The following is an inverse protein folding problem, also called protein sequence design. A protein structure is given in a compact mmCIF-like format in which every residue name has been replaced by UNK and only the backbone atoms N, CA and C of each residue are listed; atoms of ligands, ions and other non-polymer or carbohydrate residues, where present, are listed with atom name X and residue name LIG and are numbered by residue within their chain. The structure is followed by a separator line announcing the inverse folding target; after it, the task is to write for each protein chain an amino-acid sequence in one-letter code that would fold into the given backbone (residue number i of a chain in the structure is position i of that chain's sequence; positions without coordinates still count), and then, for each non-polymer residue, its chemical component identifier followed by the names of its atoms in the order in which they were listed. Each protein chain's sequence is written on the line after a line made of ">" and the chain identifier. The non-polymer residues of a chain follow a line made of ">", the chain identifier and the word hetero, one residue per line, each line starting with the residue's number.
data_IF_893721545323
#
_entry.id   IF_893721545323
#
_cell.length_a   1.000
_cell.length_b   1.000
_cell.length_c   1.000
_cell.angle_alpha   90.00
_cell.angle_beta   90.00
_cell.angle_gamma   90.00
#
_symmetry.space_group_name_H-M   'P 1'
#
loop_
_entity.id
_entity.type
_entity.pdbx_description
1 polymer ?
#
# COMPACT_ATOMS: atom_id res chain seq x y z
N UNK A 1 -43.65 11.77 -20.57
CA UNK A 1 -42.08 11.94 -19.96
C UNK A 1 -41.81 12.52 -19.31
N UNK A 2 -40.90 12.99 -18.32
CA UNK A 2 -40.65 13.92 -17.34
C UNK A 2 -39.22 13.98 -16.98
N UNK A 3 -38.77 15.12 -17.08
CA UNK A 3 -37.49 15.26 -16.80
C UNK A 3 -37.04 15.25 -15.21
N UNK A 4 -36.19 14.11 -14.60
CA UNK A 4 -36.57 14.16 -13.25
C UNK A 4 -34.38 14.78 -13.18
N UNK A 5 -34.33 15.76 -12.17
CA UNK A 5 -32.99 16.19 -12.10
C UNK A 5 -32.73 15.56 -10.13
N UNK A 6 -31.93 14.80 -10.16
CA UNK A 6 -31.54 14.31 -9.01
C UNK A 6 -30.29 14.82 -8.42
N UNK A 7 -30.50 15.66 -7.37
CA UNK A 7 -29.54 16.65 -6.77
C UNK A 7 -28.75 15.71 -5.26
N UNK A 8 -27.24 15.71 -5.51
CA UNK A 8 -26.21 16.03 -4.07
C UNK A 8 -26.96 15.99 -2.94
N UNK A 9 -27.39 14.64 -2.23
CA UNK A 9 -28.16 15.19 -1.19
C UNK A 9 -26.99 15.19 0.02
N UNK A 10 -27.69 16.20 1.33
CA UNK A 10 -26.48 16.09 2.30
C UNK A 10 -26.03 14.51 2.90
N UNK A 11 -24.70 14.31 3.03
CA UNK A 11 -24.21 13.07 3.21
C UNK A 11 -23.64 13.52 4.42
N UNK A 12 -24.03 14.42 5.39
CA UNK A 12 -23.64 13.92 6.73
C UNK A 12 -22.75 15.57 7.26
N UNK A 13 -23.08 15.68 8.20
CA UNK A 13 -23.17 17.04 9.17
C UNK A 13 -22.56 18.28 8.73
N UNK A 14 -23.01 19.03 7.92
CA UNK A 14 -22.63 20.61 7.25
C UNK A 14 -21.01 20.50 6.40
N UNK A 15 -21.09 18.77 5.42
CA UNK A 15 -20.05 19.36 4.45
C UNK A 15 -20.75 20.59 3.05
N UNK A 16 -20.12 21.22 2.80
CA UNK A 16 -20.52 21.90 1.70
C UNK A 16 -20.12 21.41 0.43
N UNK A 17 -19.57 20.32 0.23
CA UNK A 17 -19.18 19.69 -0.99
C UNK A 17 -18.50 18.34 -0.58
N UNK A 18 -18.57 17.03 -1.89
CA UNK A 18 -18.12 15.32 -1.96
C UNK A 18 -17.75 15.41 -3.11
N UNK A 19 -16.50 14.78 -3.01
CA UNK A 19 -16.28 14.07 -4.23
C UNK A 19 -16.80 12.92 -4.58
N UNK A 20 -16.82 12.76 -6.30
CA UNK A 20 -17.53 11.25 -6.97
C UNK A 20 -16.34 10.45 -6.37
N UNK A 21 -16.98 9.19 -5.67
CA UNK A 21 -15.59 8.56 -6.02
C UNK A 21 -16.08 7.11 -7.27
N UNK A 22 -17.02 6.78 -7.51
CA UNK A 22 -17.26 5.83 -8.46
C UNK A 22 -18.60 6.03 -9.30
N UNK A 23 -18.58 6.04 -10.57
CA UNK A 23 -20.11 5.66 -11.19
C UNK A 23 -19.91 4.32 -11.27
N UNK A 24 -21.18 3.57 -11.35
CA UNK A 24 -21.72 2.12 -10.95
C UNK A 24 -22.58 2.03 -12.39
N UNK A 25 -23.47 3.43 -13.11
CA UNK A 25 -24.14 3.26 -14.17
C UNK A 25 -23.47 4.44 -15.11
N UNK A 26 -24.01 4.27 -16.50
CA UNK A 26 -23.90 4.90 -17.50
C UNK A 26 -24.53 5.95 -17.93
N UNK A 27 -24.69 6.95 -18.91
CA UNK A 27 -25.49 7.76 -19.96
C UNK A 27 -26.20 6.75 -20.95
N UNK A 28 -27.30 6.55 -21.17
CA UNK A 28 -27.98 5.91 -21.54
C UNK A 28 -29.33 4.45 -20.88
N UNK A 29 -28.34 3.85 -19.84
CA UNK A 29 -28.98 2.80 -19.19
C UNK A 29 -29.78 3.22 -17.85
N UNK A 30 -31.01 1.68 -17.85
CA UNK A 30 -32.49 1.78 -17.22
C UNK A 30 -31.56 1.50 -16.07
N UNK A 31 -32.60 2.34 -15.08
CA UNK A 31 -32.01 1.74 -13.74
C UNK A 31 -33.55 1.68 -13.01
N UNK A 32 -33.60 1.16 -11.84
CA UNK A 32 -35.06 1.00 -11.11
C UNK A 32 -34.49 2.11 -9.80
N UNK A 33 -35.69 1.94 -8.65
CA UNK A 33 -35.55 2.62 -7.22
C UNK A 33 -34.74 1.83 -6.74
N UNK A 34 -34.03 2.05 -5.74
CA UNK A 34 -33.00 2.36 -4.74
C UNK A 34 -31.48 1.34 -5.67
N UNK A 35 -32.05 1.34 -6.83
CA UNK A 35 -30.46 0.56 -7.05
C UNK A 35 -29.30 1.87 -7.19
N UNK A 36 -27.91 0.87 -6.83
CA UNK A 36 -26.79 1.84 -6.65
C UNK A 36 -26.13 2.25 -7.72
N UNK A 37 -26.02 3.82 -7.74
CA UNK A 37 -25.52 4.78 -8.70
C UNK A 37 -24.15 5.30 -8.84
N UNK A 38 -23.92 5.67 -7.69
CA UNK A 38 -22.72 6.31 -7.61
C UNK A 38 -22.73 6.37 -5.96
N UNK A 39 -20.66 5.76 -5.68
CA UNK A 39 -20.04 6.27 -4.43
C UNK A 39 -19.80 7.87 -4.35
N UNK A 40 -20.32 8.63 -3.22
CA UNK A 40 -19.51 9.35 -2.62
C UNK A 40 -18.80 9.75 -1.38
N UNK A 41 -17.58 10.07 -1.95
CA UNK A 41 -16.86 10.43 -0.67
C UNK A 41 -16.72 11.67 -0.20
N UNK A 42 -16.98 11.27 1.67
CA UNK A 42 -16.76 12.86 2.31
C UNK A 42 -15.55 12.98 2.95
N UNK A 43 -15.21 13.71 3.65
CA UNK A 43 -14.19 14.02 4.50
C UNK A 43 -14.17 13.14 5.35
N UNK A 44 -15.02 12.21 5.76
CA UNK A 44 -15.27 10.81 6.54
C UNK A 44 -15.96 9.62 6.04
N UNK A 45 -16.09 9.39 5.57
CA UNK A 45 -16.77 8.22 4.93
C UNK A 45 -16.95 8.08 3.30
N UNK A 46 -17.06 6.99 2.83
CA UNK A 46 -18.01 6.34 1.39
C UNK A 46 -19.24 6.68 1.86
N UNK A 47 -20.11 6.88 0.96
CA UNK A 47 -21.77 6.55 1.28
C UNK A 47 -21.78 6.52 -0.39
N UNK A 48 -22.74 5.52 -0.58
CA UNK A 48 -23.19 4.85 -1.55
C UNK A 48 -24.91 5.59 -1.72
N UNK A 49 -25.21 5.86 -2.80
CA UNK A 49 -26.86 6.66 -3.32
C UNK A 49 -27.08 6.08 -3.95
N UNK A 50 -28.06 5.48 -3.83
CA UNK A 50 -28.98 4.71 -4.45
C UNK A 50 -30.23 6.13 -5.09
N UNK A 51 -31.06 5.58 -6.24
CA UNK A 51 -31.49 6.00 -7.64
C UNK A 51 -32.93 6.32 -6.45
N UNK A 52 -33.56 7.51 -6.78
CA UNK A 52 -34.51 7.65 -5.77
C UNK A 52 -36.04 7.13 -6.85
N UNK A 53 -35.66 6.97 -8.28
CA UNK A 53 -36.74 6.90 -9.25
C UNK A 53 -36.07 5.73 -10.32
N UNK A 54 -37.26 5.29 -11.04
CA UNK A 54 -37.18 4.36 -11.91
C UNK A 54 -36.55 5.36 -12.68
N UNK A 55 -36.33 5.26 -13.82
CA UNK A 55 -35.80 5.60 -15.02
C UNK A 55 -34.71 5.84 -16.53
N UNK A 56 -34.75 6.42 -17.14
CA UNK A 56 -33.55 6.46 -18.17
C UNK A 56 -32.48 7.22 -17.95
N UNK A 57 -31.08 7.31 -17.44
CA UNK A 57 -30.14 8.20 -17.11
C UNK A 57 -30.07 9.01 -18.70
N UNK A 58 -30.01 10.37 -18.61
CA UNK A 58 -29.76 11.46 -19.51
C UNK A 58 -28.50 11.88 -19.48
N UNK A 59 -28.22 12.38 -18.42
CA UNK A 59 -26.67 13.05 -18.15
C UNK A 59 -26.20 12.52 -16.77
N UNK A 60 -24.89 12.69 -16.34
CA UNK A 60 -24.24 12.33 -15.75
C UNK A 60 -23.36 13.45 -15.08
N UNK A 61 -23.62 14.54 -14.27
CA UNK A 61 -22.82 15.56 -14.21
C UNK A 61 -21.75 15.05 -13.16
N UNK A 62 -20.01 15.61 -13.47
CA UNK A 62 -18.85 15.18 -12.95
C UNK A 62 -18.47 14.14 -13.49
N UNK A 63 -17.09 13.72 -13.38
CA UNK A 63 -16.62 12.84 -13.10
C UNK A 63 -15.57 12.22 -12.58
N UNK A 64 -15.19 10.73 -12.07
CA UNK A 64 -15.08 10.31 -10.80
C UNK A 64 -13.39 11.29 -10.39
N UNK A 65 -13.57 11.67 -9.28
CA UNK A 65 -12.76 12.41 -8.67
C UNK A 65 -12.81 13.86 -8.73
N UNK A 66 -14.08 14.14 -9.13
CA UNK A 66 -14.48 15.51 -8.79
C UNK A 66 -15.16 16.06 -7.82
N UNK A 67 -15.06 17.18 -7.22
CA UNK A 67 -15.81 18.01 -5.87
C UNK A 67 -16.92 18.62 -6.44
N UNK A 68 -18.19 17.94 -5.96
CA UNK A 68 -19.50 18.55 -6.45
C UNK A 68 -20.20 19.27 -4.75
N UNK A 69 -21.28 20.25 -5.10
CA UNK A 69 -21.77 21.20 -4.33
C UNK A 69 -22.83 20.52 -3.64
N UNK A 70 -22.95 20.03 -2.60
CA UNK A 70 -24.20 19.48 -2.28
C UNK A 70 -25.47 20.69 -2.32
N UNK A 71 -26.62 19.85 -2.60
CA UNK A 71 -27.77 19.93 -3.72
C UNK A 71 -27.42 20.53 -4.76
N UNK A 72 -26.18 20.92 -5.70
CA UNK A 72 -26.04 20.46 -7.02
C UNK A 72 -26.47 19.38 -8.03
N UNK A 73 -26.69 19.91 -9.28
CA UNK A 73 -27.39 18.46 -9.99
C UNK A 73 -26.28 17.39 -10.23
N UNK A 74 -26.53 16.11 -10.04
CA UNK A 74 -25.89 14.78 -9.70
C UNK A 74 -25.96 14.12 -11.18
N UNK A 75 -27.72 13.74 -10.98
CA UNK A 75 -27.96 12.83 -12.53
C UNK A 75 -29.05 13.21 -13.34
N UNK A 76 -29.50 13.29 -14.43
CA UNK A 76 -30.35 13.60 -14.99
C UNK A 76 -31.16 12.01 -15.03
N UNK A 77 -32.28 12.05 -14.92
CA UNK A 77 -33.47 11.16 -15.47
C UNK A 77 -34.24 11.43 -16.46
N UNK A 78 -34.80 10.31 -17.32
CA UNK A 78 -35.98 10.16 -18.08
C UNK A 78 -37.04 9.49 -17.30
N UNK A 79 -38.22 10.04 -16.94
CA UNK A 79 -39.44 9.46 -16.12
C UNK A 79 -40.66 8.83 -16.81
N UNK A 80 -41.43 8.11 -16.65
CA UNK A 80 -42.90 7.99 -16.61
C UNK A 80 -43.66 8.69 -15.56
N UNK A 81 -43.84 10.21 -16.28
CA UNK A 81 -44.26 11.23 -15.09
C UNK A 81 -44.18 12.24 -15.20
N UNK A 82 -44.63 13.48 -14.56
CA UNK A 82 -44.36 14.70 -14.29
C UNK A 82 -42.99 14.87 -13.42
N UNK A 83 -41.81 15.44 -14.38
CA UNK A 83 -40.26 15.40 -13.61
C UNK A 83 -40.43 16.85 -12.44
N UNK A 84 -39.27 16.78 -12.21
CA UNK A 84 -39.21 18.06 -11.10
C UNK A 84 -38.64 19.12 -11.76
N UNK A 85 -38.09 19.14 -13.25
CA UNK A 85 -37.05 19.77 -13.64
C UNK A 85 -38.34 21.27 -14.10
N UNK A 86 -38.05 22.22 -13.28
CA UNK A 86 -38.59 24.08 -13.38
C UNK A 86 -37.74 24.37 -14.54
N UNK A 87 -37.70 24.59 -15.83
CA UNK A 87 -36.98 25.22 -16.90
C UNK A 87 -36.16 26.34 -16.26
N UNK A 88 -35.22 26.08 -15.76
CA UNK A 88 -34.12 27.82 -15.68
C UNK A 88 -33.51 27.78 -16.77
N UNK A 89 -33.28 29.03 -16.90
CA UNK A 89 -32.87 30.02 -18.38
C UNK A 89 -31.07 29.63 -18.33
N UNK A 90 -30.59 29.36 -19.46
CA UNK A 90 -29.14 29.35 -19.06
C UNK A 90 -28.06 30.65 -18.72
N UNK A 91 -27.08 30.19 -17.60
CA UNK A 91 -26.25 31.40 -17.57
C UNK A 91 -25.66 32.05 -18.61
N UNK A 92 -25.66 33.42 -18.24
CA UNK A 92 -24.97 33.80 -19.75
C UNK A 92 -22.64 33.89 -19.34
N UNK A 93 -21.98 33.50 -20.29
CA UNK A 93 -20.75 33.32 -20.25
C UNK A 93 -19.91 34.47 -20.12
N UNK A 94 -19.68 34.68 -18.67
CA UNK A 94 -18.30 35.24 -18.02
C UNK A 94 -17.29 35.24 -19.12
N UNK A 95 -17.05 36.39 -19.46
CA UNK A 95 -15.71 36.90 -20.39
C UNK A 95 -14.34 36.54 -19.24
N UNK A 96 -13.80 35.82 -18.88
CA UNK A 96 -12.38 36.13 -18.62
C UNK A 96 -11.13 36.45 -19.04
N UNK A 97 -10.39 38.06 -19.25
CA UNK A 97 -10.00 38.33 -19.74
C UNK A 97 -8.13 37.66 -19.52
N UNK A 98 -7.42 37.26 -20.79
CA UNK A 98 -6.08 36.35 -19.90
C UNK A 98 -5.18 37.30 -20.15
N UNK A 99 -4.54 37.15 -18.56
CA UNK A 99 -3.48 38.01 -18.42
C UNK A 99 -1.92 36.61 -18.66
N UNK A 100 -1.60 37.30 -20.10
CA UNK A 100 -0.59 36.55 -20.57
C UNK A 100 1.06 36.79 -19.19
N UNK A 101 1.18 35.69 -19.18
CA UNK A 101 2.65 35.86 -18.62
C UNK A 101 3.73 34.55 -19.03
N UNK A 102 4.52 35.56 -19.74
CA UNK A 102 5.07 34.78 -21.00
C UNK A 102 6.47 33.74 -20.13
N UNK A 103 6.86 32.60 -20.19
CA UNK A 103 8.05 31.93 -19.82
C UNK A 103 9.02 32.53 -20.93
N UNK A 104 9.97 32.37 -19.94
CA UNK A 104 11.39 33.18 -20.57
C UNK A 104 11.81 31.76 -21.05
N UNK A 105 12.30 31.87 -22.58
CA UNK A 105 13.33 30.96 -23.63
C UNK A 105 14.16 30.46 -22.98
N UNK A 106 15.05 29.36 -23.01
CA UNK A 106 16.25 29.16 -22.52
C UNK A 106 17.05 28.99 -23.84
N UNK A 107 18.43 30.01 -23.82
CA UNK A 107 19.27 29.92 -24.46
C UNK A 107 19.96 28.60 -24.90
N UNK A 108 20.77 28.14 -26.28
CA UNK A 108 21.35 27.31 -26.62
C UNK A 108 22.63 27.24 -26.32
N UNK A 109 22.70 25.86 -25.20
CA UNK A 109 24.22 25.51 -24.95
C UNK A 109 24.92 25.05 -26.11
N UNK A 110 25.96 25.65 -26.77
CA UNK A 110 26.93 24.97 -27.99
C UNK A 110 27.42 23.51 -27.58
N UNK A 111 27.04 22.77 -28.27
CA UNK A 111 27.73 21.19 -27.60
C UNK A 111 29.36 21.60 -28.70
N UNK A 112 30.34 20.88 -27.90
CA UNK A 112 31.35 20.35 -28.65
C UNK A 112 31.30 19.34 -29.20
N UNK A 113 32.13 18.68 -30.43
CA UNK A 113 31.93 17.65 -30.65
C UNK A 113 33.05 16.65 -29.94
N UNK A 114 32.79 15.47 -29.95
CA UNK A 114 33.23 14.25 -29.07
C UNK A 114 34.36 13.75 -30.44
N UNK A 115 35.15 13.20 -29.89
CA UNK A 115 36.42 12.14 -31.09
C UNK A 115 35.73 11.20 -32.02
N UNK A 116 35.64 10.55 -32.93
CA UNK A 116 35.33 9.83 -33.65
C UNK A 116 36.45 8.79 -33.07
N UNK A 117 35.54 7.42 -32.92
CA UNK A 117 36.54 5.82 -32.31
C UNK A 117 36.21 5.42 -33.75
N UNK A 118 37.25 4.47 -33.99
CA UNK A 118 37.72 4.06 -35.47
C UNK A 118 36.70 2.71 -36.15
N UNK A 119 36.29 2.44 -36.72
CA UNK A 119 35.09 1.57 -37.15
C UNK A 119 35.77 0.05 -36.92
N UNK A 120 35.08 -1.07 -36.52
CA UNK A 120 36.01 -2.63 -36.55
C UNK A 120 35.67 -2.88 -37.85
N UNK A 121 36.84 -3.58 -38.41
CA UNK A 121 36.84 -4.30 -39.47
C UNK A 121 36.13 -5.81 -39.57
N UNK A 122 35.55 -5.73 -40.62
CA UNK A 122 34.77 -7.26 -40.96
C UNK A 122 34.88 -8.36 -40.41
N UNK A 123 34.82 -9.22 -39.26
CA UNK A 123 35.17 -10.11 -39.08
C UNK A 123 33.94 -11.08 -40.05
N UNK A 124 34.30 -12.00 -40.27
CA UNK A 124 33.93 -13.24 -40.86
C UNK A 124 32.89 -14.19 -39.96
N UNK A 125 31.86 -13.99 -40.82
CA UNK A 125 30.63 -14.53 -40.26
C UNK A 125 31.24 -16.27 -39.60
N UNK A 126 31.06 -16.56 -37.93
CA UNK A 126 31.41 -17.65 -37.77
C UNK A 126 29.62 -18.43 -37.71
N UNK A 127 29.82 -19.45 -38.57
CA UNK A 127 28.74 -20.45 -38.62
C UNK A 127 28.41 -20.30 -37.34
N UNK A 128 26.40 -20.46 -37.07
CA UNK A 128 26.45 -20.44 -35.74
C UNK A 128 26.44 -21.98 -34.90
N UNK A 129 26.45 -22.18 -34.04
CA UNK A 129 27.33 -23.69 -32.97
C UNK A 129 25.39 -23.34 -32.58
N UNK A 130 24.99 -24.94 -32.97
CA UNK A 130 23.86 -25.51 -32.55
C UNK A 130 24.21 -25.74 -31.21
N UNK A 131 22.79 -25.34 -30.26
CA UNK A 131 23.30 -25.72 -28.42
C UNK A 131 22.43 -27.25 -28.62
N UNK A 132 23.82 -27.90 -28.91
CA UNK A 132 23.12 -29.61 -28.91
C UNK A 132 23.18 -30.02 -27.06
N UNK A 133 22.10 -30.90 -27.18
CA UNK A 133 22.05 -31.53 -25.76
C UNK A 133 23.89 -32.08 -25.14
N UNK A 134 23.63 -32.46 -24.07
CA UNK A 134 25.00 -32.64 -23.85
C UNK A 134 25.36 -34.17 -24.05
N UNK A 135 26.55 -34.26 -24.55
CA UNK A 135 27.10 -35.20 -25.09
C UNK A 135 26.95 -36.52 -24.35
N UNK A 136 25.29 -37.14 -24.60
CA UNK A 136 25.36 -38.73 -23.88
C UNK A 136 23.86 -38.44 -23.76
N UNK A 137 22.79 -37.51 -23.70
CA UNK A 137 21.40 -37.48 -23.89
C UNK A 137 21.09 -37.92 -24.78
N UNK A 138 20.17 -39.03 -25.00
CA UNK A 138 19.34 -39.76 -25.54
C UNK A 138 18.32 -38.72 -26.03
N UNK A 139 17.99 -38.70 -27.09
CA UNK A 139 16.68 -37.95 -27.61
C UNK A 139 15.36 -38.30 -27.06
N UNK A 140 14.28 -37.78 -26.06
CA UNK A 140 13.38 -38.58 -25.86
C UNK A 140 12.17 -38.46 -26.99
N UNK A 141 11.87 -39.35 -27.42
CA UNK A 141 11.01 -39.42 -28.78
C UNK A 141 10.09 -41.04 -29.01
N UNK A 142 8.58 -40.71 -29.41
CA UNK A 142 8.03 -41.55 -29.42
C UNK A 142 8.56 -42.77 -31.08
N UNK A 143 8.34 -43.95 -30.50
CA UNK A 143 8.92 -44.83 -32.07
C UNK A 143 8.74 -44.41 -33.52
N UNK A 144 7.28 -43.75 -33.24
CA UNK A 144 6.47 -43.40 -34.96
C UNK A 144 7.37 -42.02 -35.18
N UNK A 145 7.61 -40.79 -34.20
CA UNK A 145 8.43 -39.90 -34.02
C UNK A 145 10.24 -40.34 -34.95
N UNK A 146 10.81 -41.64 -34.34
CA UNK A 146 11.98 -41.43 -34.42
C UNK A 146 12.14 -42.52 -35.93
N UNK A 147 11.20 -43.14 -36.32
CA UNK A 147 11.05 -43.67 -37.79
C UNK A 147 11.03 -42.64 -38.77
N UNK A 148 9.62 -41.62 -38.24
CA UNK A 148 9.73 -40.25 -39.41
C UNK A 148 10.80 -39.52 -39.19
N UNK A 149 12.06 -39.20 -38.18
CA UNK A 149 13.09 -38.96 -38.60
C UNK A 149 14.22 -39.58 -38.91
N UNK A 150 14.12 -40.88 -39.03
CA UNK A 150 14.90 -41.49 -39.54
C UNK A 150 14.53 -41.83 -41.95
N UNK A 151 12.98 -41.56 -41.53
CA UNK A 151 12.93 -41.70 -43.17
C UNK A 151 13.42 -40.20 -43.47
N UNK A 152 13.27 -39.43 -43.30
CA UNK A 152 13.58 -38.02 -43.40
C UNK A 152 15.25 -38.00 -43.54
N UNK A 153 15.96 -38.46 -42.78
CA UNK A 153 17.32 -38.01 -42.71
C UNK A 153 17.92 -37.11 -41.89
N UNK A 154 16.57 -37.08 -40.52
CA UNK A 154 17.10 -36.05 -39.06
C UNK A 154 17.84 -36.57 -38.55
N UNK A 155 18.50 -36.20 -37.94
CA UNK A 155 19.13 -36.56 -36.21
C UNK A 155 18.58 -35.68 -35.46
N UNK A 156 17.46 -37.30 -34.66
CA UNK A 156 16.61 -36.10 -33.67
C UNK A 156 17.66 -35.33 -32.32
N UNK A 157 18.97 -35.51 -32.25
CA UNK A 157 19.75 -34.76 -31.26
C UNK A 157 19.75 -33.16 -31.55
N UNK A 158 19.67 -32.98 -32.72
CA UNK A 158 19.34 -31.50 -33.34
C UNK A 158 17.95 -30.59 -33.02
N UNK A 159 16.63 -31.92 -33.13
CA UNK A 159 15.68 -31.31 -32.83
C UNK A 159 15.55 -30.96 -31.36
N UNK A 160 14.64 -29.81 -31.14
CA UNK A 160 14.28 -29.22 -29.80
C UNK A 160 12.95 -30.14 -29.40
N UNK A 161 12.50 -30.44 -28.51
CA UNK A 161 11.98 -30.83 -28.04
C UNK A 161 10.58 -30.08 -27.05
N UNK A 162 9.53 -30.17 -27.54
CA UNK A 162 8.34 -28.92 -26.70
C UNK A 162 7.62 -29.89 -26.15
N UNK A 163 7.65 -31.08 -25.67
CA UNK A 163 7.06 -31.84 -25.22
C UNK A 163 7.14 -32.13 -23.77
N UNK A 164 6.31 -32.84 -22.69
CA UNK A 164 6.87 -33.03 -21.73
C UNK A 164 7.95 -33.43 -21.32
N UNK A 165 8.86 -32.96 -20.52
CA UNK A 165 10.46 -33.40 -20.58
C UNK A 165 11.50 -33.37 -21.24
N UNK A 166 10.67 -32.01 -22.05
CA UNK A 166 11.93 -32.00 -23.61
C UNK A 166 11.53 -33.08 -24.71
N UNK A 167 10.35 -34.19 -24.42
CA UNK A 167 10.07 -35.10 -25.73
C UNK A 167 9.68 -34.46 -27.07
N UNK A 168 10.39 -35.12 -28.20
CA UNK A 168 10.35 -34.36 -29.50
C UNK A 168 9.15 -35.15 -29.90
N UNK A 169 7.86 -33.94 -30.21
CA UNK A 169 6.84 -34.24 -31.03
C UNK A 169 6.84 -34.42 -32.72
N UNK A 170 5.61 -34.67 -33.15
CA UNK A 170 5.64 -34.51 -34.56
C UNK A 170 5.66 -33.05 -35.19
N UNK A 171 5.67 -32.08 -34.34
CA UNK A 171 5.22 -30.87 -34.61
C UNK A 171 6.56 -29.99 -34.26
N UNK A 172 7.43 -30.29 -33.74
CA UNK A 172 8.69 -30.32 -33.24
C UNK A 172 9.74 -30.47 -34.65
N UNK A 173 9.21 -31.78 -35.41
CA UNK A 173 10.16 -31.90 -36.55
C UNK A 173 9.70 -31.59 -37.78
N UNK A 174 8.08 -31.07 -37.95
CA UNK A 174 7.77 -30.16 -38.59
C UNK A 174 8.33 -28.51 -38.84
N UNK A 175 8.41 -28.21 -37.63
CA UNK A 175 9.53 -26.93 -37.19
C UNK A 175 10.26 -27.02 -37.84
N UNK A 176 11.12 -27.99 -37.53
CA UNK A 176 12.72 -28.11 -38.04
C UNK A 176 12.82 -28.42 -39.21
N UNK A 177 12.08 -29.01 -40.25
CA UNK A 177 11.92 -29.16 -41.66
C UNK A 177 11.69 -27.93 -41.95
N UNK A 178 10.94 -27.05 -41.58
CA UNK A 178 10.33 -25.76 -41.81
C UNK A 178 11.33 -24.46 -41.83
N UNK A 179 11.93 -24.46 -40.93
CA UNK A 179 13.25 -23.75 -40.47
C UNK A 179 14.42 -24.11 -41.33
N UNK A 180 14.47 -25.58 -42.74
CA UNK A 180 15.55 -25.59 -43.29
C UNK A 180 16.65 -26.23 -42.31
N UNK A 181 16.33 -27.02 -41.37
CA UNK A 181 17.07 -27.56 -40.66
C UNK A 181 18.31 -26.98 -39.79
N UNK A 182 17.42 -25.99 -39.32
CA UNK A 182 18.21 -24.54 -38.40
C UNK A 182 17.16 -24.81 -36.90
N UNK A 183 17.64 -25.69 -36.00
CA UNK A 183 17.03 -25.40 -35.04
C UNK A 183 17.10 -24.14 -34.58
N UNK A 184 16.09 -23.13 -34.68
CA UNK A 184 15.80 -21.64 -33.68
C UNK A 184 16.06 -21.68 -32.73
N UNK A 185 17.09 -21.58 -32.37
CA UNK A 185 17.56 -21.35 -30.65
C UNK A 185 16.66 -20.28 -30.09
N UNK A 186 15.66 -20.79 -29.03
CA UNK A 186 15.23 -19.80 -28.33
C UNK A 186 16.37 -18.87 -27.42
N UNK A 187 16.63 -18.21 -28.74
CA UNK A 187 17.44 -17.34 -27.92
C UNK A 187 17.38 -17.06 -26.16
N UNK A 188 18.22 -16.61 -25.32
CA UNK A 188 17.80 -15.75 -24.08
C UNK A 188 16.62 -14.57 -24.41
N UNK A 189 15.68 -14.97 -23.91
CA UNK A 189 14.58 -13.64 -23.91
C UNK A 189 15.57 -11.92 -23.55
N UNK A 190 15.84 -11.92 -24.75
CA UNK A 190 15.57 -10.39 -24.50
C UNK A 190 15.40 -9.67 -24.19
N UNK A 191 15.74 -8.93 -22.74
CA UNK A 191 14.97 -7.38 -22.74
C UNK A 191 14.73 -6.90 -23.60
N UNK A 192 13.06 -6.78 -23.73
CA UNK A 192 12.27 -6.00 -24.22
C UNK A 192 12.08 -4.58 -24.07
N UNK A 193 12.70 -3.40 -24.71
CA UNK A 193 12.37 -2.01 -24.12
C UNK A 193 10.89 -2.09 -23.87
N UNK A 194 10.56 -1.14 -22.81
CA UNK A 194 8.96 -0.92 -22.57
C UNK A 194 9.14 0.35 -22.88
N UNK A 195 8.61 0.62 -23.37
CA UNK A 195 7.63 2.08 -23.80
C UNK A 195 6.26 2.28 -23.10
N UNK A 196 5.86 3.38 -23.00
CA UNK A 196 4.54 3.84 -22.66
C UNK A 196 4.56 4.24 -21.21
N UNK A 197 3.14 5.61 -21.15
CA UNK A 197 3.46 6.30 -19.49
C UNK A 197 2.16 5.62 -19.17
N UNK A 198 1.45 5.61 -18.17
CA UNK A 198 0.14 5.10 -17.63
C UNK A 198 0.02 6.39 -16.62
N UNK A 199 -1.01 7.05 -16.91
CA UNK A 199 -1.50 8.33 -16.62
C UNK A 199 -2.77 7.72 -15.40
N UNK A 200 -2.17 7.80 -13.90
CA UNK A 200 -3.03 7.00 -12.72
C UNK A 200 -3.88 8.11 -12.39
N UNK A 201 -5.18 8.70 -11.80
CA UNK A 201 -5.58 9.68 -11.02
C UNK A 201 -5.56 9.14 -9.74
N UNK A 202 -4.82 10.39 -8.65
CA UNK A 202 -5.74 9.71 -7.77
C UNK A 202 -6.37 10.56 -6.79
N UNK A 203 -7.37 9.39 -6.46
CA UNK A 203 -8.79 10.08 -6.28
C UNK A 203 -9.12 8.98 -4.90
N UNK A 204 -9.98 9.51 -4.30
CA UNK A 204 -10.45 8.59 -3.50
C UNK A 204 -9.82 8.78 -2.11
N UNK A 205 -10.06 7.54 -1.14
CA UNK A 205 -9.12 7.21 -0.25
C UNK A 205 -7.52 7.70 -0.35
N UNK A 206 -6.68 7.21 -1.67
CA UNK A 206 -5.56 7.37 -1.67
C UNK A 206 -5.09 9.32 -1.62
N UNK A 207 -6.02 9.35 -2.30
CA UNK A 207 -6.22 11.25 -2.71
C UNK A 207 -6.49 11.58 -0.77
N UNK A 208 -6.96 10.94 0.01
CA UNK A 208 -6.95 11.58 1.54
C UNK A 208 -5.74 10.57 2.00
N UNK A 209 -5.06 9.92 2.05
CA UNK A 209 -3.98 9.65 2.59
C UNK A 209 -2.74 10.42 2.27
N UNK A 210 -2.46 10.95 0.49
CA UNK A 210 -1.73 12.23 0.25
C UNK A 210 -1.50 13.17 0.83
N UNK A 211 -3.07 13.86 1.04
CA UNK A 211 -3.59 15.19 1.57
C UNK A 211 -2.79 14.97 3.10
N UNK A 212 -3.34 14.34 4.25
CA UNK A 212 -2.97 13.42 5.04
C UNK A 212 -1.21 13.61 5.72
N UNK A 213 -0.48 12.76 4.54
CA UNK A 213 0.97 12.86 5.00
C UNK A 213 1.48 13.79 4.15
N UNK A 214 0.93 14.93 3.01
CA UNK A 214 1.62 16.02 2.98
C UNK A 214 1.18 16.79 3.78
N UNK A 215 0.07 17.01 4.67
CA UNK A 215 0.07 17.73 5.40
C UNK A 215 1.03 17.49 6.64
N UNK A 216 1.54 16.63 7.24
CA UNK A 216 2.00 15.34 8.40
C UNK A 216 3.27 16.13 8.31
N UNK A 217 4.10 15.80 7.28
CA UNK A 217 5.65 16.22 6.66
C UNK A 217 5.50 17.55 6.73
N UNK A 218 4.75 18.38 6.44
CA UNK A 218 5.00 20.27 6.26
C UNK A 218 4.65 20.66 7.00
N UNK A 219 4.10 20.72 8.29
CA UNK A 219 3.86 21.02 9.52
C UNK A 219 4.41 20.56 10.47
N UNK A 220 4.76 18.96 10.85
CA UNK A 220 5.83 18.26 11.80
C UNK A 220 7.21 18.03 11.89
N UNK A 221 7.91 19.70 12.50
CA UNK A 221 9.44 18.96 12.43
C UNK A 221 9.87 17.89 12.34
N UNK A 222 9.88 16.72 12.05
CA UNK A 222 10.14 15.25 12.43
C UNK A 222 11.53 14.79 12.86
N UNK A 223 12.16 14.64 13.96
CA UNK A 223 12.78 14.06 13.91
C UNK A 223 13.14 12.59 15.16
N UNK A 224 13.99 11.50 14.51
CA UNK A 224 13.71 10.21 14.25
C UNK A 224 14.48 9.53 15.41
N UNK A 225 14.59 8.39 16.28
CA UNK A 225 15.47 7.79 17.36
C UNK A 225 15.07 6.47 16.99
N UNK A 226 16.26 5.64 16.98
CA UNK A 226 16.55 4.37 16.35
C UNK A 226 16.93 3.77 17.37
N UNK A 227 16.86 2.40 17.48
CA UNK A 227 17.85 2.09 18.56
C UNK A 227 17.47 0.30 18.50
N UNK A 228 18.30 -0.32 18.49
CA UNK A 228 18.90 -1.36 18.47
C UNK A 228 18.62 -2.03 19.55
N UNK A 229 17.82 -3.39 19.84
CA UNK A 229 17.32 -4.67 21.17
C UNK A 229 17.06 -5.61 21.00
N UNK A 230 17.86 -6.69 21.56
CA UNK A 230 17.95 -7.75 22.28
C UNK A 230 16.88 -8.84 21.97
N UNK A 231 15.52 -8.85 21.52
CA UNK A 231 14.38 -9.14 21.72
C UNK A 231 14.83 -11.25 22.35
N UNK A 232 15.90 -11.45 21.95
CA UNK A 232 16.00 -12.96 22.48
C UNK A 232 15.11 -13.19 23.66
N UNK A 233 15.19 -12.75 24.46
CA UNK A 233 14.89 -13.47 25.56
C UNK A 233 12.59 -13.61 25.72
N UNK A 234 12.67 -11.93 25.19
CA UNK A 234 11.77 -11.97 24.62
C UNK A 234 10.46 -12.50 23.52
N UNK A 235 10.94 -13.35 22.63
CA UNK A 235 10.77 -14.19 21.56
C UNK A 235 10.94 -15.53 22.18
N UNK A 236 11.90 -15.93 23.04
CA UNK A 236 11.40 -16.85 23.78
C UNK A 236 10.37 -17.29 24.40
N UNK A 237 10.19 -16.27 25.31
CA UNK A 237 8.91 -16.12 25.86
C UNK A 237 7.85 -16.15 25.17
N UNK A 238 7.22 -15.34 23.78
CA UNK A 238 7.03 -15.32 23.21
C UNK A 238 5.94 -16.64 22.32
N UNK A 239 7.25 -17.21 22.20
CA UNK A 239 7.34 -18.90 21.87
C UNK A 239 6.91 -19.74 22.52
N UNK A 240 6.92 -19.54 23.87
CA UNK A 240 6.85 -20.09 25.19
C UNK A 240 4.99 -20.26 25.49
N UNK A 241 4.80 -19.17 25.31
CA UNK A 241 3.50 -18.45 25.21
C UNK A 241 2.41 -19.36 24.46
N UNK A 242 2.86 -19.16 23.41
CA UNK A 242 2.31 -19.37 21.87
C UNK A 242 1.80 -21.08 21.92
N UNK A 243 3.17 -21.63 22.91
CA UNK A 243 3.01 -23.15 22.31
C UNK A 243 2.16 -23.67 23.24
N UNK A 244 2.13 -22.90 24.62
CA UNK A 244 0.96 -23.41 26.04
C UNK A 244 -0.07 -22.95 26.21
N UNK A 245 -0.37 -21.86 25.18
CA UNK A 245 -1.83 -20.90 25.05
C UNK A 245 -3.24 -22.00 24.70
N UNK A 246 -4.23 -21.33 25.56
CA UNK A 246 -5.54 -22.08 25.17
C UNK A 246 -5.86 -22.26 23.83
N UNK A 247 -6.70 -23.08 23.08
CA UNK A 247 -6.90 -23.01 22.05
C UNK A 247 -8.25 -21.96 21.46
N UNK A 248 -8.55 -21.30 22.25
CA UNK A 248 -9.40 -20.16 22.51
C UNK A 248 -8.65 -18.68 21.94
N UNK A 249 -7.20 -19.15 22.73
CA UNK A 249 -6.41 -17.81 22.86
C UNK A 249 -5.96 -17.37 21.47
N UNK A 250 -5.40 -15.91 20.31
CA UNK A 250 -4.77 -15.91 19.37
C UNK A 250 -3.51 -15.75 19.60
N UNK A 251 -3.00 -15.98 18.24
CA UNK A 251 -1.31 -15.98 18.36
C UNK A 251 -0.94 -14.84 18.73
N UNK A 252 -0.03 -14.93 19.68
CA UNK A 252 0.56 -13.45 20.32
C UNK A 252 1.89 -13.43 18.76
N UNK A 253 2.24 -12.24 18.85
CA UNK A 253 2.90 -11.43 18.16
C UNK A 253 4.14 -10.69 18.98
N UNK A 254 5.02 -9.90 18.15
CA UNK A 254 5.92 -8.79 19.51
C UNK A 254 4.45 -7.61 19.45
N UNK A 255 3.71 -6.79 18.96
CA UNK A 255 3.27 -6.02 19.20
C UNK A 255 2.42 -6.03 20.40
N UNK A 256 1.59 -6.57 21.07
CA UNK A 256 0.95 -6.62 22.62
C UNK A 256 2.17 -6.68 23.64
N UNK A 257 3.33 -7.04 23.62
CA UNK A 257 4.22 -6.72 24.28
C UNK A 257 4.89 -6.06 24.62
N UNK A 258 5.14 -5.12 23.11
CA UNK A 258 5.94 -3.33 22.96
C UNK A 258 4.37 -2.86 23.16
N UNK A 259 3.04 -2.64 23.04
CA UNK A 259 1.89 -2.03 23.69
C UNK A 259 2.14 -1.97 25.36
N UNK A 260 2.25 -3.45 26.00
CA UNK A 260 2.33 -3.40 27.14
C UNK A 260 3.63 -2.75 27.55
N UNK A 261 4.93 -2.24 26.96
CA UNK A 261 6.04 -2.08 27.45
C UNK A 261 5.45 -0.10 27.26
N UNK A 262 5.09 0.17 26.05
CA UNK A 262 4.39 1.43 26.02
C UNK A 262 3.82 2.11 26.79
N UNK A 263 2.78 1.59 27.25
CA UNK A 263 1.48 1.70 28.38
C UNK A 263 2.27 1.72 29.52
N UNK A 264 3.43 0.84 30.25
CA UNK A 264 3.67 1.23 31.88
C UNK A 264 4.77 2.55 31.37
N UNK A 265 5.50 2.44 30.26
CA UNK A 265 6.63 4.39 30.62
C UNK A 265 5.35 5.36 29.78
N UNK A 266 4.74 5.75 29.37
CA UNK A 266 3.91 6.58 28.97
C UNK A 266 3.58 7.18 29.64
N UNK A 267 3.12 6.82 31.33
CA UNK A 267 2.69 7.81 32.33
C UNK A 267 4.47 8.95 32.34
N UNK A 268 5.02 8.63 32.57
CA UNK A 268 6.47 9.15 32.92
C UNK A 268 6.41 10.22 31.92
N UNK A 269 6.47 9.99 30.51
CA UNK A 269 6.26 10.79 29.89
C UNK A 269 5.16 11.44 28.86
N UNK A 270 3.94 11.93 29.64
CA UNK A 270 2.87 12.29 29.32
C UNK A 270 3.05 13.39 28.19
N UNK A 271 4.62 14.09 27.72
CA UNK A 271 4.36 14.99 26.31
C UNK A 271 4.33 13.96 25.20
N UNK A 272 4.64 12.66 25.17
CA UNK A 272 4.78 11.71 24.12
C UNK A 272 3.38 11.08 23.76
N UNK A 273 2.22 10.74 25.10
CA UNK A 273 0.94 10.54 24.92
C UNK A 273 0.36 11.83 24.58
N UNK A 274 0.60 12.59 23.69
CA UNK A 274 -0.19 13.85 22.98
C UNK A 274 -0.85 14.16 21.49
N UNK A 275 -1.80 14.49 21.55
CA UNK A 275 -2.17 15.37 20.81
C UNK A 275 -1.76 16.63 20.42
N UNK A 276 -1.03 17.61 19.29
CA UNK A 276 -1.02 18.80 18.95
C UNK A 276 -2.22 19.48 18.23
N UNK A 277 -2.49 20.55 18.51
CA UNK A 277 -3.54 21.45 17.73
C UNK A 277 -2.55 22.36 17.12
N UNK A 278 -2.15 22.46 15.45
CA UNK A 278 -1.56 22.95 15.46
C UNK A 278 -1.75 24.94 15.27
N UNK A 279 -3.28 24.54 14.93
CA UNK A 279 -4.05 25.98 14.77
C UNK A 279 -4.10 26.72 16.01
N UNK A 280 -4.43 26.44 17.35
CA UNK A 280 -4.88 26.20 18.38
C UNK A 280 -3.37 26.93 19.24
N UNK A 281 -2.38 26.07 18.78
CA UNK A 281 -1.02 26.30 19.30
C UNK A 281 -1.31 25.59 20.90
N UNK A 282 -2.01 24.20 20.90
CA UNK A 282 -2.49 23.88 22.56
C UNK A 282 -1.81 22.20 22.05
N UNK A 283 -1.09 21.82 22.85
CA UNK A 283 -0.91 20.26 23.27
C UNK A 283 -1.97 19.83 24.25
N UNK A 284 -2.61 18.71 24.01
CA UNK A 284 -3.52 17.86 24.76
C UNK A 284 -2.79 16.88 25.57
N UNK A 285 -2.40 16.74 26.12
CA UNK A 285 -1.57 15.47 27.06
C UNK A 285 -3.07 14.49 27.48
N UNK A 286 -2.86 13.24 26.83
CA UNK A 286 -4.05 12.21 27.41
C UNK A 286 -3.50 11.66 28.41
N UNK A 287 -4.67 11.21 29.23
CA UNK A 287 -4.17 10.27 30.56
C UNK A 287 -3.83 8.45 30.19
N UNK A 288 -5.20 8.22 29.09
CA UNK A 288 -5.69 7.29 28.45
C UNK A 288 -4.60 6.91 27.18
N UNK A 289 -4.25 5.73 27.10
CA UNK A 289 -3.70 5.39 26.02
C UNK A 289 -4.53 5.11 24.91
N UNK A 290 -4.77 5.72 23.82
CA UNK A 290 -5.31 5.02 22.92
C UNK A 290 -4.63 4.99 21.58
N UNK A 291 -4.29 3.71 21.20
CA UNK A 291 -3.15 3.15 20.64
C UNK A 291 -3.32 2.65 19.15
N UNK A 292 -2.71 3.80 18.23
CA UNK A 292 -3.32 3.95 16.80
C UNK A 292 -2.17 2.05 16.55
N UNK A 293 -3.13 1.42 15.23
CA UNK A 293 -2.01 0.19 15.06
C UNK A 293 -2.56 0.52 13.26
N UNK A 294 -1.03 0.56 12.48
CA UNK A 294 -1.19 0.89 11.10
C UNK A 294 -1.08 -0.15 11.00
N UNK A 295 -2.73 -0.21 9.51
CA UNK A 295 -2.75 -1.62 9.16
C UNK A 295 -2.98 -1.28 7.57
N UNK A 296 -2.60 -2.71 6.99
CA UNK A 296 -2.13 -2.49 5.29
C UNK A 296 -3.82 -3.17 5.05
N UNK A 297 -4.36 -2.45 4.01
CA UNK A 297 -5.08 -3.22 3.36
C UNK A 297 -5.23 -3.33 1.88
N UNK A 298 -6.21 -3.60 0.97
CA UNK A 298 -5.96 -3.85 -0.40
C UNK A 298 -6.24 -2.22 -0.94
N UNK A 299 -6.86 -1.60 -0.44
CA UNK A 299 -7.22 -0.08 -0.63
C UNK A 299 -6.09 0.69 0.12
N UNK A 300 -5.20 0.20 0.89
CA UNK A 300 -4.27 1.56 1.54
C UNK A 300 -4.20 0.88 2.80
N UNK A 301 -2.73 1.90 3.52
CA UNK A 301 -2.97 2.20 4.60
C UNK A 301 -3.72 2.93 5.38
N UNK A 302 -4.49 2.43 6.71
CA UNK A 302 -5.61 2.53 7.51
C UNK A 302 -4.69 2.35 9.16
N UNK A 303 -5.15 3.22 9.78
CA UNK A 303 -4.82 3.56 10.99
C UNK A 303 -5.70 3.04 12.04
N UNK A 304 -5.89 1.78 12.60
CA UNK A 304 -7.23 1.06 13.59
C UNK A 304 -6.63 1.87 15.07
N UNK A 305 -7.71 1.98 16.47
CA UNK A 305 -7.21 2.19 17.15
C UNK A 305 -7.85 1.26 18.53
N UNK A 306 -7.15 1.09 18.96
CA UNK A 306 -6.94 0.40 20.39
C UNK A 306 -6.80 1.41 21.37
N UNK A 307 -8.53 1.39 21.97
CA UNK A 307 -8.78 2.51 22.87
C UNK A 307 -8.14 1.69 24.16
N UNK A 308 -8.15 2.67 25.30
CA UNK A 308 -7.51 2.05 26.45
C UNK A 308 -6.54 1.18 26.65
N UNK A 309 -5.29 1.40 25.69
CA UNK A 309 -4.68 0.17 26.43
C UNK A 309 -3.96 -0.59 27.23
N UNK A 310 -3.73 0.41 27.71
CA UNK A 310 -3.08 0.80 29.40
C UNK A 310 -4.04 -0.43 30.43
N UNK A 311 -5.14 -0.61 29.89
CA UNK A 311 -6.31 -1.41 30.50
C UNK A 311 -6.49 -2.52 30.36
N UNK A 312 -5.50 -2.83 29.17
CA UNK A 312 -5.96 -4.20 28.77
C UNK A 312 -4.62 -5.01 28.88
N UNK A 313 -4.51 -6.59 29.15
CA UNK A 313 -3.17 -7.59 29.31
C UNK A 313 -2.71 -8.18 27.68
N UNK A 314 -2.18 -8.38 28.07
CA UNK A 314 -1.33 -8.73 26.58
C UNK A 314 -2.07 -9.93 25.92
N UNK A 315 -2.48 -10.51 26.28
CA UNK A 315 -3.63 -11.61 25.26
C UNK A 315 -5.09 -10.54 25.12
N UNK A 316 -5.84 -9.74 26.21
CA UNK A 316 -6.45 -9.25 25.50
C UNK A 316 -5.91 -7.87 24.11
N UNK A 317 -5.24 -7.26 24.44
CA UNK A 317 -4.26 -6.79 23.66
C UNK A 317 -3.84 -7.21 21.93
N UNK A 318 -4.04 -8.60 22.17
CA UNK A 318 -3.58 -9.60 21.04
C UNK A 318 -4.65 -9.69 20.38
N UNK A 319 -5.78 -10.07 20.75
CA UNK A 319 -7.45 -10.01 20.56
C UNK A 319 -7.50 -8.98 20.20
N UNK A 320 -7.35 -7.72 20.72
CA UNK A 320 -8.17 -6.31 20.21
C UNK A 320 -7.45 -6.13 18.56
N UNK A 321 -6.26 -6.03 18.79
CA UNK A 321 -5.38 -6.10 17.80
C UNK A 321 -5.45 -6.84 16.43
N UNK A 322 -5.89 -8.39 16.40
CA UNK A 322 -6.55 -8.70 15.41
C UNK A 322 -8.06 -8.76 15.48
N UNK A 323 -8.95 -8.18 16.00
CA UNK A 323 -9.82 -7.91 15.87
C UNK A 323 -9.92 -6.61 14.93
N UNK A 324 -9.20 -5.87 15.01
CA UNK A 324 -9.38 -4.44 14.27
C UNK A 324 -8.65 -4.54 13.07
N UNK A 325 -7.40 -5.59 12.88
CA UNK A 325 -7.04 -5.57 11.64
C UNK A 325 -7.49 -6.52 10.65
N UNK A 326 -8.62 -7.20 11.06
CA UNK A 326 -9.30 -8.33 10.46
C UNK A 326 -10.80 -7.03 9.75
N UNK A 327 -11.74 -6.25 10.89
CA UNK A 327 -12.18 -5.75 10.46
C UNK A 327 -12.09 -4.48 8.97
N UNK A 328 -10.75 -3.87 9.39
CA UNK A 328 -9.94 -2.88 8.79
C UNK A 328 -9.94 -3.41 7.04
N UNK A 329 -9.55 -5.03 7.31
CA UNK A 329 -9.06 -5.74 5.60
C UNK A 329 -10.09 -5.67 5.21
N UNK A 330 -11.22 -6.08 6.01
CA UNK A 330 -12.70 -6.34 5.58
C UNK A 330 -13.78 -5.18 4.74
N UNK A 331 -12.84 -3.81 5.85
CA UNK A 331 -13.36 -2.46 5.26
C UNK A 331 -14.86 -2.62 6.42
N UNK A 332 -14.75 -2.86 7.28
CA UNK A 332 -15.96 -2.97 8.21
C UNK A 332 -15.57 -2.43 9.43
N UNK A 333 -14.19 -1.82 9.84
CA UNK A 333 -13.86 -0.94 10.60
C UNK A 333 -15.07 0.53 10.89
N UNK A 334 -14.82 0.74 12.15
CA UNK A 334 -15.67 2.03 12.17
C UNK A 334 -15.17 3.06 12.28
N UNK A 335 -15.89 4.67 12.05
CA UNK A 335 -15.16 5.98 12.15
C UNK A 335 -14.43 5.88 13.65
N UNK A 336 -15.09 5.32 14.61
CA UNK A 336 -14.46 5.38 15.91
C UNK A 336 -13.42 4.77 16.27
N UNK A 337 -13.23 3.24 15.33
CA UNK A 337 -12.31 3.05 15.54
C UNK A 337 -10.92 3.00 14.56
N UNK A 338 -11.25 3.99 13.82
CA UNK A 338 -10.03 4.84 12.78
C UNK A 338 -9.71 6.07 13.46
N UNK A 339 -10.38 6.48 14.83
CA UNK A 339 -10.16 7.82 15.54
C UNK A 339 -9.74 7.81 16.48
N UNK A 340 -9.24 9.11 17.09
CA UNK A 340 -8.99 9.45 18.56
C UNK A 340 -7.15 8.83 18.88
N UNK A 341 -6.88 8.50 18.52
CA UNK A 341 -5.39 7.69 18.89
C UNK A 341 -4.26 8.64 19.20
N UNK A 342 -3.88 8.48 20.07
CA UNK A 342 -2.79 9.49 20.70
C UNK A 342 -1.47 9.06 20.67
N UNK A 343 -0.67 8.09 20.05
CA UNK A 343 0.24 7.25 19.75
C UNK A 343 -0.04 6.00 19.19
N UNK A 344 1.05 6.22 17.50
CA UNK A 344 0.86 5.38 16.93
C UNK A 344 2.09 3.98 16.89
N UNK A 345 1.70 2.99 16.29
CA UNK A 345 2.70 1.74 16.27
C UNK A 345 2.42 1.23 14.77
N UNK A 346 3.43 1.55 14.20
CA UNK A 346 3.70 0.99 12.79
C UNK A 346 4.58 -0.42 12.83
N UNK A 347 4.54 -1.13 11.72
CA UNK A 347 5.17 -2.76 11.79
C UNK A 347 4.53 -3.33 10.39
N UNK A 348 5.84 -3.80 9.99
CA UNK A 348 5.40 -4.06 8.35
C UNK A 348 6.36 -6.03 8.72
N UNK A 349 5.88 -6.27 9.89
CA UNK A 349 6.45 -7.46 9.98
C UNK A 349 7.81 -8.55 9.84
N UNK A 350 7.59 -9.42 9.13
CA UNK A 350 8.60 -10.38 8.76
C UNK A 350 9.48 -9.35 7.30
N UNK A 351 8.41 -8.26 6.40
CA UNK A 351 8.76 -7.78 5.02
C UNK A 351 9.71 -6.21 5.98
N UNK A 352 9.19 -6.22 6.94
CA UNK A 352 10.25 -4.54 7.41
C UNK A 352 11.75 -4.78 7.70
N UNK A 353 12.20 -3.18 7.05
CA UNK A 353 13.77 -3.18 6.79
C UNK A 353 14.25 -3.26 8.47
N UNK A 354 15.79 -2.90 8.26
CA UNK A 354 16.48 -2.67 9.70
C UNK A 354 16.24 -1.48 9.95
N UNK A 355 15.86 -0.46 10.01
CA UNK A 355 15.70 0.90 10.11
C UNK A 355 14.35 1.19 9.32
N UNK A 356 13.64 2.29 9.77
CA UNK A 356 12.48 3.24 9.25
C UNK A 356 12.51 4.80 9.82
N UNK A 357 11.89 5.27 9.00
CA UNK A 357 11.63 7.09 9.42
C UNK A 357 10.08 7.04 9.24
N UNK A 358 9.29 6.69 10.00
CA UNK A 358 7.74 6.50 10.20
C UNK A 358 7.28 8.22 10.06
N UNK A 359 6.22 8.26 9.22
CA UNK A 359 5.51 9.59 9.10
C UNK A 359 4.45 9.92 10.75
N UNK A 360 4.49 10.42 11.31
CA UNK A 360 3.85 10.87 12.01
C UNK A 360 1.94 10.90 12.09
N UNK A 361 1.21 10.30 12.66
CA UNK A 361 0.09 10.08 12.15
C UNK A 361 -0.58 11.51 12.43
N UNK A 362 -0.54 12.86 12.15
CA UNK A 362 -1.39 13.68 12.50
C UNK A 362 -2.89 13.89 13.28
N UNK A 363 -2.93 14.30 14.33
CA UNK A 363 -2.50 15.62 15.26
C UNK A 363 -1.78 14.64 16.44
N UNK A 364 -1.18 13.64 16.13
CA UNK A 364 -0.55 12.80 17.28
C UNK A 364 1.34 13.71 17.31
N UNK A 365 1.95 13.39 18.30
CA UNK A 365 3.36 13.82 18.46
C UNK A 365 4.50 13.16 18.84
N UNK A 366 4.19 11.41 18.60
CA UNK A 366 5.05 10.49 18.29
C UNK A 366 4.03 8.97 17.09
N UNK A 367 5.32 8.37 16.66
CA UNK A 367 4.90 6.94 16.03
C UNK A 367 6.19 6.14 16.71
N UNK A 368 5.53 5.14 17.03
CA UNK A 368 6.72 3.98 17.12
C UNK A 368 7.08 2.75 16.20
N UNK A 369 8.13 2.82 14.63
CA UNK A 369 7.97 1.60 14.37
C UNK A 369 8.62 0.67 14.79
N UNK A 370 8.14 -0.63 14.31
CA UNK A 370 8.76 -1.84 14.52
C UNK A 370 9.39 -2.84 13.27
N UNK A 371 10.85 -2.63 13.30
CA UNK A 371 11.49 -3.61 12.20
C UNK A 371 11.98 -5.00 12.34
N UNK A 372 12.14 -5.53 11.38
CA UNK A 372 12.36 -7.13 11.24
C UNK A 372 13.26 -7.34 12.40
N UNK A 373 12.89 -8.79 13.25
CA UNK A 373 13.70 -9.21 13.96
C UNK A 373 14.75 -10.39 12.91
N UNK A 374 15.97 -10.12 13.28
CA UNK A 374 16.81 -10.70 12.77
C UNK A 374 18.08 -11.44 13.40
N UNK A 375 18.45 -12.75 13.63
CA UNK A 375 19.91 -13.24 13.94
C UNK A 375 21.28 -12.53 13.84
N UNK A 376 21.96 -11.82 14.68
CA UNK A 376 23.25 -11.22 14.94
C UNK A 376 24.00 -11.89 15.47
N UNK A 377 25.31 -11.66 15.11
CA UNK A 377 26.42 -11.94 16.09
C UNK A 377 26.56 -11.11 17.47
N UNK A 378 26.75 -11.25 18.25
CA UNK A 378 26.97 -9.71 19.46
C UNK A 378 27.60 -10.48 20.35
N UNK A 379 28.37 -9.88 21.02
CA UNK A 379 29.48 -9.99 22.23
C UNK A 379 28.88 -9.51 23.37
N UNK A 380 28.87 -10.43 24.02
CA UNK A 380 28.14 -10.63 25.55
C UNK A 380 29.37 -11.47 26.45
N UNK A 381 29.75 -10.86 27.46
CA UNK A 381 30.85 -11.34 28.64
C UNK A 381 31.68 -11.53 27.82
N UNK A 382 32.37 -10.86 26.85
CA UNK A 382 33.85 -11.17 25.94
C UNK A 382 33.51 -12.47 24.79
N UNK A 383 32.42 -13.29 24.78
CA UNK A 383 31.96 -14.15 23.87
C UNK A 383 31.28 -13.49 22.66
N UNK A 384 31.31 -13.98 21.44
CA UNK A 384 30.64 -14.48 20.40
C UNK A 384 29.06 -15.10 20.38
N UNK A 385 27.99 -14.54 20.78
CA UNK A 385 26.73 -15.10 20.74
C UNK A 385 25.56 -14.97 19.44
N UNK A 386 25.13 -15.57 19.53
CA UNK A 386 23.78 -15.26 18.17
C UNK A 386 22.64 -14.67 19.15
N UNK A 387 22.69 -13.88 19.07
CA UNK A 387 21.28 -12.82 19.41
C UNK A 387 20.03 -12.38 18.50
N UNK A 388 18.75 -12.63 18.51
CA UNK A 388 17.84 -12.17 18.08
C UNK A 388 17.51 -10.63 18.71
N UNK A 389 18.21 -9.75 17.30
CA UNK A 389 18.00 -8.43 17.53
C UNK A 389 17.14 -7.78 16.72
N UNK A 390 16.63 -6.49 16.90
CA UNK A 390 15.43 -6.25 16.74
C UNK A 390 15.67 -4.39 16.34
N UNK A 391 15.14 -3.49 15.66
CA UNK A 391 15.65 -2.07 16.01
C UNK A 391 14.11 -1.55 16.19
N UNK A 392 13.72 -0.86 16.75
CA UNK A 392 12.54 0.34 17.00
C UNK A 392 13.20 1.74 16.39
N UNK A 393 12.40 2.16 15.67
CA UNK A 393 12.04 3.30 14.67
C UNK A 393 11.50 4.04 15.19
N UNK A 394 11.46 5.62 15.76
CA UNK A 394 10.43 6.04 16.48
C UNK A 394 10.40 7.69 15.51
N UNK A 395 9.60 8.35 15.22
CA UNK A 395 9.76 9.47 14.78
C UNK A 395 9.08 10.53 16.09
N UNK A 396 9.23 11.82 16.32
CA UNK A 396 8.75 12.33 17.13
C UNK A 396 8.67 14.26 16.27
N UNK A 397 7.44 14.62 16.67
CA UNK A 397 7.20 15.76 16.70
C UNK A 397 8.38 16.81 17.56
N UNK A 398 9.46 17.45 16.88
CA UNK A 398 10.69 18.47 18.15
C UNK A 398 9.83 19.95 18.13
N UNK A 399 8.53 19.87 18.38
CA UNK A 399 8.08 20.89 18.52
C UNK A 399 7.23 20.90 20.45
N UNK A 400 7.53 19.24 20.81
CA UNK A 400 6.76 18.82 21.70
C UNK A 400 7.76 18.09 22.52
N UNK A 401 8.75 17.48 22.22
CA UNK A 401 9.22 15.92 22.30
C UNK A 401 10.80 16.86 22.25
N UNK A 402 11.59 16.80 23.30
CA UNK A 402 13.20 16.82 22.94
C UNK A 402 13.97 15.47 22.80
N UNK A 403 14.99 15.69 22.35
CA UNK A 403 15.98 14.74 21.92
C UNK A 403 16.34 13.99 22.95
N UNK A 404 16.12 14.46 24.31
CA UNK A 404 16.48 13.76 25.76
C UNK A 404 15.47 12.84 25.94
N UNK A 405 13.75 13.17 26.13
CA UNK A 405 13.06 12.98 25.93
C UNK A 405 12.65 11.20 25.24
N UNK A 406 12.60 11.87 24.29
CA UNK A 406 12.56 10.67 22.81
C UNK A 406 13.91 9.38 23.75
N UNK A 407 15.01 10.14 23.95
CA UNK A 407 16.24 9.02 23.80
C UNK A 407 15.53 8.02 25.37
N UNK A 408 15.44 8.76 26.18
CA UNK A 408 14.43 8.03 27.57
C UNK A 408 13.94 7.36 27.47
N UNK A 409 12.80 7.43 26.81
CA UNK A 409 11.38 6.50 26.59
C UNK A 409 11.92 5.38 25.67
N UNK A 410 12.68 5.42 24.49
CA UNK A 410 12.76 4.51 23.70
C UNK A 410 13.77 3.36 24.88
N UNK A 411 14.51 4.16 25.66
CA UNK A 411 15.84 3.42 26.37
C UNK A 411 15.00 2.67 27.44
N UNK A 412 13.98 2.82 27.88
CA UNK A 412 13.07 2.78 28.62
C UNK A 412 11.98 1.38 28.51
N UNK A 413 11.43 1.48 26.96
CA UNK A 413 11.15 0.70 26.53
C UNK A 413 11.97 -0.61 26.15
N UNK A 414 13.15 -0.13 26.02
CA UNK A 414 14.20 -1.40 25.49
C UNK A 414 14.54 -2.20 26.75
N UNK A 415 14.92 -1.93 27.57
CA UNK A 415 14.95 -2.13 29.08
C UNK A 415 13.61 -3.09 29.61
N UNK A 416 12.65 -3.12 29.28
CA UNK A 416 11.71 -3.77 29.69
C UNK A 416 11.66 -5.03 28.54
N UNK A 417 11.81 -4.94 27.08
CA UNK A 417 11.75 -5.63 26.45
C UNK A 417 12.52 -6.93 26.22
N UNK A 418 13.97 -5.96 26.94
CA UNK A 418 15.08 -6.60 26.90
C UNK A 418 14.81 -7.93 28.44
N UNK A 419 13.90 -7.33 28.88
CA UNK A 419 13.81 -8.37 30.18
C UNK A 419 12.53 -8.46 30.25
N UNK A 420 11.56 -9.23 29.80
CA UNK A 420 10.23 -9.49 29.16
C UNK A 420 9.71 -9.50 30.96
N UNK A 421 10.13 -10.23 31.68
CA UNK A 421 9.49 -10.82 32.95
C UNK A 421 8.74 -8.96 33.95
N UNK A 422 10.09 -8.35 33.43
CA UNK A 422 9.38 -6.91 34.47
C UNK A 422 8.16 -6.58 33.79
N UNK A 423 8.07 -6.77 32.52
CA UNK A 423 6.22 -6.35 31.97
C UNK A 423 5.15 -6.85 32.82
N UNK A 424 5.11 -7.67 33.37
CA UNK A 424 4.38 -8.47 34.55
C UNK A 424 4.57 -7.99 36.26
N UNK A 425 5.44 -7.49 36.29
CA UNK A 425 6.09 -6.81 37.60
C UNK A 425 5.02 -5.44 38.11
N UNK A 426 4.68 -5.13 38.89
CA UNK A 426 4.21 -3.67 39.38
C UNK A 426 5.47 -2.89 39.77
#
# INVERSE_FOLDING_TARGET
>A
MGQYVFKLPDVGEGTAEAEIAAWHVAVGDMVTEDQHLVDIMTDKAVVEIPSPVAGRIVALHGAAGEMRPVGGALIEFEVEGAGNAKAAAPPKPVEAAPVAVKPPEPKPVEAKPAPTAPAPGAREAAKPAFATRAAGDKPLASPAVRKRAWDLGIELQFVPGTGPAGRIGHDDLDGFIASGGTAKAAGPARDVKREGVEEIKIIGLRRKIAEKMQEAKRRIPHFSYIEEIDVTALEELRQHLNATKKADRPKLTILPFLMRAMTRVLPDYPQINARFDDDAGVVHRHAGVHMGIATQTPTGLVVTVVAHAEALDVWQSATEVARLATAARDGKATREEMSGSTITITSLGAMGGLASTPVINRPEVAIVGVNKMIDRPMVRDGQIVIRKMMNLSASFDHRIVDGWDAAEFIQRIRALLEQPATLFMD
#
